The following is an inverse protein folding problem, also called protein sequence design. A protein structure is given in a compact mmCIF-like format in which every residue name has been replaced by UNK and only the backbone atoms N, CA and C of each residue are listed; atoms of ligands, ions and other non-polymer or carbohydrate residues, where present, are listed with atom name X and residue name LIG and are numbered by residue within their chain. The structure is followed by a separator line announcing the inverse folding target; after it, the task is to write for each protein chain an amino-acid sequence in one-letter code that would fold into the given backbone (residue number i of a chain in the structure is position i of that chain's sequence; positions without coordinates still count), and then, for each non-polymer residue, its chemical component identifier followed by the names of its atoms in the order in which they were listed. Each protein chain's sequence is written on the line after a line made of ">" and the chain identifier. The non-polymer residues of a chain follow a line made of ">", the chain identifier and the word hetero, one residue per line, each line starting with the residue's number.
data_IF_108583714748
#
_entry.id   IF_108583714748
#
_cell.length_a   1.000
_cell.length_b   1.000
_cell.length_c   1.000
_cell.angle_alpha   90.00
_cell.angle_beta   90.00
_cell.angle_gamma   90.00
#
_symmetry.space_group_name_H-M   'P 1'
#
loop_
_entity.id
_entity.type
_entity.pdbx_description
1 polymer ?
#
# COMPACT_ATOMS: atom_id res chain seq x y z
N UNK A 1 -12.09 0.70 2.12
CA UNK A 1 -11.99 -0.55 1.86
C UNK A 1 -11.06 -1.69 2.31
N UNK A 2 -11.52 -3.17 2.99
CA UNK A 2 -10.96 -4.01 3.65
C UNK A 2 -10.17 -5.31 2.17
N UNK A 3 -9.11 -6.30 2.93
CA UNK A 3 -8.71 -7.17 2.55
C UNK A 3 -9.95 -7.90 1.84
N UNK A 4 -10.94 -7.95 2.22
CA UNK A 4 -12.10 -8.97 1.77
C UNK A 4 -12.78 -8.62 0.56
N UNK A 5 -13.32 -7.06 0.94
CA UNK A 5 -13.90 -6.30 0.03
C UNK A 5 -13.04 -6.22 -1.22
N UNK A 6 -11.99 -5.83 -1.11
CA UNK A 6 -10.71 -5.57 -2.44
C UNK A 6 -10.57 -7.15 -3.43
N UNK A 7 -10.85 -8.12 -2.40
CA UNK A 7 -10.50 -9.07 -2.76
C UNK A 7 -12.01 -10.05 -3.41
N UNK A 8 -13.17 -9.38 -3.51
CA UNK A 8 -15.04 -9.61 -3.51
C UNK A 8 -14.61 -9.00 -5.33
N UNK A 9 -14.25 -7.79 -4.90
CA UNK A 9 -14.08 -6.73 -6.24
C UNK A 9 -12.95 -7.52 -7.45
N UNK A 10 -11.68 -7.74 -7.17
CA UNK A 10 -11.02 -8.50 -8.23
C UNK A 10 -11.28 -9.80 -8.74
N UNK A 11 -12.57 -10.88 -8.01
CA UNK A 11 -12.81 -12.09 -8.72
C UNK A 11 -13.90 -11.49 -9.82
N UNK A 12 -14.45 -9.97 -9.67
CA UNK A 12 -14.84 -9.61 -10.92
C UNK A 12 -14.11 -9.40 -12.48
N UNK A 13 -12.75 -9.42 -12.02
CA UNK A 13 -11.66 -9.11 -13.24
C UNK A 13 -11.51 -10.33 -13.44
N UNK A 14 -12.48 -11.67 -14.23
CA UNK A 14 -12.69 -13.06 -14.96
C UNK A 14 -13.64 -13.27 -16.01
N UNK A 15 -12.86 -14.42 -17.25
CA UNK A 15 -14.36 -14.27 -17.92
C UNK A 15 -15.44 -14.56 -17.53
N UNK A 16 -15.69 -15.67 -16.32
CA UNK A 16 -17.12 -15.84 -15.92
C UNK A 16 -17.82 -15.17 -14.75
N UNK A 17 -16.75 -14.17 -14.32
CA UNK A 17 -17.52 -12.90 -13.60
C UNK A 17 -17.80 -11.49 -13.74
N UNK A 18 -17.34 -11.36 -15.05
CA UNK A 18 -17.00 -10.06 -15.72
C UNK A 18 -18.25 -9.20 -15.61
N UNK A 19 -18.37 -8.52 -14.95
CA UNK A 19 -18.83 -6.92 -14.69
C UNK A 19 -18.64 -5.50 -15.49
N UNK A 20 -17.71 -5.61 -16.08
CA UNK A 20 -16.97 -4.61 -16.65
C UNK A 20 -18.21 -4.68 -18.15
N UNK A 21 -18.36 -3.04 -18.19
CA UNK A 21 -19.59 -2.75 -19.59
C UNK A 21 -19.11 -2.08 -20.23
N UNK A 22 -17.66 -1.09 -19.99
CA UNK A 22 -16.85 -0.44 -20.84
C UNK A 22 -15.16 -0.53 -20.75
N UNK A 23 -14.89 -0.38 -21.60
CA UNK A 23 -13.38 0.25 -21.37
C UNK A 23 -13.20 1.44 -22.37
N UNK A 24 -12.22 2.23 -22.01
CA UNK A 24 -11.85 3.55 -22.38
C UNK A 24 -10.04 3.35 -22.11
N UNK A 25 -9.51 4.00 -23.04
CA UNK A 25 -7.80 4.43 -23.01
C UNK A 25 -7.31 5.37 -23.99
N UNK A 26 -6.14 6.04 -23.32
CA UNK A 26 -5.73 7.18 -23.86
C UNK A 26 -3.80 6.57 -23.83
N UNK A 27 -3.42 6.62 -25.16
CA UNK A 27 -2.14 6.01 -25.03
C UNK A 27 -0.82 7.62 -25.45
N UNK A 28 -0.83 8.06 -24.08
CA UNK A 28 0.03 9.32 -24.17
C UNK A 28 1.71 8.87 -25.03
N UNK A 29 2.18 10.06 -25.09
CA UNK A 29 3.64 9.81 -25.61
C UNK A 29 4.39 10.79 -24.50
N UNK A 30 5.59 10.86 -24.19
CA UNK A 30 6.37 11.59 -23.10
C UNK A 30 6.53 13.02 -23.72
N UNK A 31 6.17 13.68 -24.94
CA UNK A 31 5.77 15.27 -24.83
C UNK A 31 4.19 15.11 -24.50
N UNK A 32 3.59 14.40 -23.77
CA UNK A 32 1.85 14.78 -23.36
C UNK A 32 1.04 14.52 -24.14
N UNK A 33 1.59 14.26 -25.84
CA UNK A 33 0.16 14.00 -26.58
C UNK A 33 -0.29 13.26 -26.95
N UNK A 34 -2.02 13.19 -26.60
CA UNK A 34 -2.20 11.89 -26.98
C UNK A 34 -2.41 11.55 -28.11
N UNK A 35 -1.48 10.20 -28.42
CA UNK A 35 -1.48 9.79 -29.62
C UNK A 35 -2.29 8.64 -30.25
N UNK A 36 -3.54 8.20 -29.40
CA UNK A 36 -4.52 7.08 -29.70
C UNK A 36 -5.48 7.14 -28.96
N UNK A 37 -6.50 7.09 -29.05
CA UNK A 37 -8.07 6.61 -27.91
C UNK A 37 -8.35 5.43 -27.91
N UNK A 38 -8.86 4.78 -26.88
CA UNK A 38 -9.66 3.42 -27.08
C UNK A 38 -11.24 3.76 -26.48
N UNK A 39 -12.28 3.01 -27.16
CA UNK A 39 -13.60 3.36 -26.32
C UNK A 39 -14.59 2.48 -26.80
N UNK A 40 -14.43 1.07 -26.62
CA UNK A 40 -15.35 0.15 -26.45
C UNK A 40 -16.12 -0.43 -25.51
N UNK A 41 -16.82 -1.47 -25.86
CA UNK A 41 -17.53 -2.48 -24.85
C UNK A 41 -16.67 -3.43 -24.64
N UNK A 42 -16.70 -3.24 -23.57
CA UNK A 42 -15.34 -4.44 -22.39
C UNK A 42 -15.35 -5.52 -23.34
N UNK A 43 -16.83 -5.99 -23.49
CA UNK A 43 -17.17 -7.74 -24.03
C UNK A 43 -16.89 -7.96 -25.38
N UNK A 44 -16.55 -6.70 -25.90
CA UNK A 44 -16.29 -6.93 -27.68
C UNK A 44 -14.80 -7.13 -27.96
N UNK A 45 -13.74 -6.94 -26.85
CA UNK A 45 -12.11 -7.22 -26.96
C UNK A 45 -12.40 -8.72 -27.08
N UNK A 46 -10.75 -8.98 -27.74
CA UNK A 46 -10.20 -10.46 -27.76
C UNK A 46 -10.13 -10.95 -26.21
N UNK A 47 -10.66 -12.26 -26.83
CA UNK A 47 -10.26 -13.28 -25.32
C UNK A 47 -9.00 -12.92 -24.37
N UNK A 48 -7.61 -13.00 -25.40
CA UNK A 48 -6.45 -12.83 -25.11
C UNK A 48 -6.25 -11.48 -24.44
N UNK A 49 -6.40 -10.68 -25.37
CA UNK A 49 -6.83 -8.80 -24.70
C UNK A 49 -7.60 -8.80 -23.37
N UNK A 50 -8.47 -9.17 -23.41
CA UNK A 50 -9.64 -9.15 -21.77
C UNK A 50 -8.29 -9.69 -20.59
N UNK A 51 -8.25 -11.10 -20.94
CA UNK A 51 -6.66 -11.64 -20.19
C UNK A 51 -5.96 -10.51 -20.00
N UNK A 52 -5.05 -9.87 -20.60
CA UNK A 52 -4.25 -9.11 -20.37
C UNK A 52 -5.16 -7.72 -19.21
N UNK A 53 -6.01 -7.56 -19.91
CA UNK A 53 -6.59 -6.07 -19.03
C UNK A 53 -7.23 -6.54 -17.89
N UNK A 54 -7.40 -7.99 -17.67
CA UNK A 54 -7.70 -8.20 -16.18
C UNK A 54 -6.38 -8.41 -15.56
N UNK A 55 -5.72 -9.11 -16.07
CA UNK A 55 -4.04 -9.07 -15.15
C UNK A 55 -3.94 -7.75 -14.70
N UNK A 56 -4.06 -6.33 -15.26
CA UNK A 56 -3.67 -5.08 -14.80
C UNK A 56 -4.61 -4.52 -13.95
N UNK A 57 -6.14 -4.67 -13.93
CA UNK A 57 -6.85 -4.13 -13.06
C UNK A 57 -7.06 -5.02 -12.02
N UNK A 58 -6.63 -6.34 -11.84
CA UNK A 58 -6.09 -7.02 -10.67
C UNK A 58 -5.11 -6.50 -10.23
N UNK A 59 -4.20 -5.88 -10.67
CA UNK A 59 -2.59 -5.85 -10.06
C UNK A 59 -2.64 -4.47 -9.50
N UNK A 60 -4.10 -3.39 -10.11
CA UNK A 60 -4.30 -1.82 -9.85
C UNK A 60 -5.17 -1.90 -8.31
N UNK A 61 -5.66 -3.31 -7.94
CA UNK A 61 -6.00 -3.69 -7.00
C UNK A 61 -5.19 -4.54 -5.97
N UNK A 62 -3.92 -4.65 -6.07
CA UNK A 62 -3.17 -5.76 -5.73
C UNK A 62 -2.21 -4.57 -4.73
N UNK A 63 -1.45 -5.49 -3.32
CA UNK A 63 -0.29 -4.91 -2.68
C UNK A 63 -0.77 -4.61 -1.34
N UNK A 64 0.19 -4.12 -0.31
CA UNK A 64 -0.43 -4.19 1.24
C UNK A 64 -1.44 -2.59 1.45
N UNK A 65 -2.32 -2.92 2.09
CA UNK A 65 -3.12 -1.92 2.66
C UNK A 65 -3.12 -1.21 3.21
N UNK A 66 -2.76 0.17 3.59
CA UNK A 66 -1.99 0.89 3.91
C UNK A 66 -0.54 1.79 3.47
N UNK A 67 -0.45 1.10 2.99
CA UNK A 67 0.74 1.05 1.87
C UNK A 67 1.18 1.20 0.21
N UNK A 68 0.35 0.20 -0.38
CA UNK A 68 0.24 0.34 -1.75
C UNK A 68 -0.99 0.67 -2.57
N UNK A 69 -2.08 0.44 -1.04
CA UNK A 69 -3.30 0.16 -1.49
C UNK A 69 -4.14 1.28 -0.22
N UNK A 70 -4.13 2.92 -0.47
CA UNK A 70 -4.67 3.39 0.46
C UNK A 70 -6.45 4.03 0.22
N UNK A 71 -6.89 3.82 0.99
CA UNK A 71 -8.38 4.50 1.66
C UNK A 71 -7.94 6.07 1.42
N UNK A 72 -8.50 6.92 0.54
CA UNK A 72 -8.48 8.07 0.23
C UNK A 72 -10.47 9.02 0.78
N UNK A 73 -10.21 9.16 1.34
CA UNK A 73 -11.61 9.98 1.78
C UNK A 73 -11.25 11.76 1.48
N UNK A 74 -12.63 11.71 1.00
CA UNK A 74 -12.69 13.15 0.11
C UNK A 74 -13.24 14.28 1.49
N UNK A 75 -12.33 15.34 1.24
CA UNK A 75 -13.09 16.28 2.87
C UNK A 75 -14.49 17.06 2.08
N UNK A 76 -15.52 17.69 2.99
CA UNK A 76 -16.24 17.86 3.01
C UNK A 76 -16.64 18.90 1.71
N UNK A 77 -15.80 19.64 1.31
CA UNK A 77 -15.63 20.64 0.22
C UNK A 77 -15.64 20.09 -1.21
N UNK A 78 -14.95 19.21 -1.34
CA UNK A 78 -14.71 18.10 -2.41
C UNK A 78 -16.08 17.26 -2.76
N UNK A 79 -17.02 17.02 -1.88
CA UNK A 79 -18.66 16.68 -1.86
C UNK A 79 -19.06 17.56 -2.44
N UNK A 80 -19.01 19.10 -2.16
CA UNK A 80 -19.70 19.98 -3.07
C UNK A 80 -19.81 20.20 -4.34
N UNK A 81 -21.25 20.95 -5.17
CA UNK A 81 -20.75 21.77 -6.24
C UNK A 81 -19.25 21.76 -6.76
N UNK A 82 -18.97 21.66 -8.37
CA UNK A 82 -17.42 22.02 -8.32
C UNK A 82 -16.40 21.81 -7.77
N UNK A 83 -16.29 20.17 -6.81
CA UNK A 83 -15.67 19.62 -6.41
C UNK A 83 -15.24 18.37 -7.35
N UNK A 84 -13.92 17.92 -7.01
CA UNK A 84 -13.29 16.64 -7.51
C UNK A 84 -14.48 15.55 -7.55
N UNK A 85 -14.71 15.09 -6.59
CA UNK A 85 -15.62 13.99 -6.34
C UNK A 85 -17.00 14.29 -7.40
N UNK A 86 -17.25 15.38 -7.07
CA UNK A 86 -18.73 15.14 -8.02
C UNK A 86 -18.46 15.51 -9.39
N UNK A 87 -17.14 15.49 -10.26
CA UNK A 87 -15.85 15.23 -11.30
C UNK A 87 -16.37 13.75 -11.24
N UNK A 88 -15.63 12.88 -10.22
CA UNK A 88 -15.85 11.35 -10.09
C UNK A 88 -17.28 10.49 -10.84
N UNK A 89 -18.24 11.27 -9.69
CA UNK A 89 -19.81 10.71 -9.75
C UNK A 89 -20.48 11.23 -11.60
N UNK A 90 -19.77 12.22 -12.28
CA UNK A 90 -19.93 12.62 -13.40
C UNK A 90 -19.86 11.89 -14.43
N UNK A 91 -18.27 11.69 -14.24
CA UNK A 91 -17.35 10.71 -15.09
C UNK A 91 -17.89 9.33 -14.96
N UNK A 92 -18.52 8.79 -13.60
CA UNK A 92 -19.34 7.54 -13.65
C UNK A 92 -20.49 7.05 -14.13
N UNK A 93 -21.20 8.11 -13.73
CA UNK A 93 -22.62 8.12 -13.74
C UNK A 93 -22.75 8.68 -15.40
N UNK A 94 -21.85 9.09 -16.30
CA UNK A 94 -21.72 9.12 -17.56
C UNK A 94 -21.41 7.32 -18.53
N UNK A 95 -20.83 6.96 -18.03
CA UNK A 95 -20.85 5.38 -18.04
C UNK A 95 -19.80 5.08 -18.84
N UNK A 96 -18.98 6.20 -18.85
CA UNK A 96 -17.97 6.40 -19.85
C UNK A 96 -18.31 6.75 -21.03
N UNK A 97 -19.36 7.21 -21.65
CA UNK A 97 -20.46 7.31 -22.60
C UNK A 97 -20.00 8.74 -23.11
N UNK A 98 -19.76 9.49 -22.33
CA UNK A 98 -19.74 11.15 -22.78
C UNK A 98 -18.13 11.30 -23.07
N UNK A 99 -18.23 11.98 -24.11
CA UNK A 99 -16.86 11.95 -24.97
C UNK A 99 -16.13 13.46 -23.77
N UNK A 100 -16.78 14.26 -23.75
CA UNK A 100 -16.36 15.73 -23.63
C UNK A 100 -15.58 15.21 -21.67
N UNK A 101 -17.10 14.44 -21.28
CA UNK A 101 -16.11 14.30 -19.62
C UNK A 101 -14.93 13.32 -19.49
N UNK A 102 -15.21 12.17 -20.74
CA UNK A 102 -13.46 11.83 -21.06
C UNK A 102 -12.47 12.75 -21.75
N UNK A 103 -12.28 13.27 -22.20
CA UNK A 103 -11.50 14.50 -22.41
C UNK A 103 -11.02 14.93 -21.21
N UNK A 104 -11.69 15.96 -20.74
CA UNK A 104 -11.21 16.26 -19.76
C UNK A 104 -10.62 15.20 -18.84
N UNK A 105 -11.25 14.35 -18.56
CA UNK A 105 -10.60 13.02 -17.42
C UNK A 105 -8.97 12.83 -18.28
N UNK A 106 -8.90 12.71 -19.17
CA UNK A 106 -7.53 12.40 -19.81
C UNK A 106 -6.72 13.54 -19.54
N UNK A 107 -7.03 14.91 -20.22
CA UNK A 107 -6.21 15.92 -19.74
C UNK A 107 -5.82 16.16 -18.42
N UNK A 108 -6.67 15.84 -17.43
CA UNK A 108 -6.73 16.31 -16.04
C UNK A 108 -5.50 15.28 -15.49
N UNK A 109 -5.53 14.13 -16.16
CA UNK A 109 -4.78 13.15 -15.80
C UNK A 109 -3.12 13.26 -16.36
N UNK A 110 -3.02 13.68 -17.81
CA UNK A 110 -1.76 13.96 -18.42
C UNK A 110 -1.01 15.70 -18.14
N UNK A 111 -1.99 16.99 -17.29
CA UNK A 111 -1.77 17.72 -16.44
C UNK A 111 -0.68 17.21 -15.41
N UNK A 112 -1.30 16.41 -14.24
CA UNK A 112 -0.89 16.10 -13.09
C UNK A 112 -0.37 14.73 -12.80
N UNK A 113 -0.20 13.95 -14.00
CA UNK A 113 1.20 12.52 -13.88
C UNK A 113 2.30 13.12 -14.58
N UNK A 114 3.23 13.55 -13.51
CA UNK A 114 4.51 14.11 -13.85
C UNK A 114 5.42 12.50 -14.45
N UNK A 115 5.38 12.22 -15.56
CA UNK A 115 5.96 11.17 -16.17
C UNK A 115 6.52 11.45 -17.57
N UNK A 116 7.80 11.28 -17.40
CA UNK A 116 8.65 11.68 -19.02
C UNK A 116 8.33 10.84 -19.93
N UNK A 117 8.04 9.53 -19.82
CA UNK A 117 7.97 8.50 -21.00
C UNK A 117 6.66 8.33 -21.43
N UNK A 118 6.28 7.07 -22.30
CA UNK A 118 5.15 6.92 -22.66
C UNK A 118 4.19 5.96 -21.63
N UNK A 119 3.03 6.62 -21.91
CA UNK A 119 1.79 5.88 -20.60
C UNK A 119 0.84 5.74 -21.36
N UNK A 120 0.19 4.66 -21.13
CA UNK A 120 -1.22 4.22 -21.59
C UNK A 120 -2.34 4.51 -19.75
N UNK A 121 -3.24 5.58 -20.66
CA UNK A 121 -4.68 5.57 -19.42
C UNK A 121 -5.52 4.40 -19.96
N UNK A 122 -5.70 3.77 -18.92
CA UNK A 122 -6.90 2.92 -18.99
C UNK A 122 -8.02 2.87 -17.88
N UNK A 123 -9.27 3.36 -18.24
CA UNK A 123 -10.35 3.55 -17.38
C UNK A 123 -11.39 2.67 -17.73
N UNK A 124 -12.28 1.76 -16.64
CA UNK A 124 -13.42 0.89 -16.49
C UNK A 124 -14.50 1.55 -15.86
N UNK A 125 -16.08 1.14 -16.32
CA UNK A 125 -17.01 1.24 -15.67
C UNK A 125 -17.93 -0.10 -16.28
N UNK A 126 -17.56 -0.21 -14.69
CA UNK A 126 -18.54 -1.78 -14.23
C UNK A 126 -19.53 -1.97 -13.36
N UNK A 127 -20.41 -2.59 -13.24
CA UNK A 127 -21.68 -2.16 -12.59
C UNK A 127 -21.62 -4.15 -11.97
N UNK A 128 -21.65 -4.08 -11.11
CA UNK A 128 -21.52 -5.02 -10.28
C UNK A 128 -23.07 -5.93 -9.32
N UNK A 129 -23.32 -6.87 -9.78
CA UNK A 129 -24.73 -7.26 -9.04
C UNK A 129 -24.41 -8.20 -7.45
N UNK A 130 -24.45 -7.65 -6.96
CA UNK A 130 -23.88 -8.34 -5.27
C UNK A 130 -24.84 -9.01 -4.63
N UNK A 131 -24.39 -10.56 -5.00
CA UNK A 131 -25.46 -11.60 -4.48
C UNK A 131 -25.15 -11.68 -2.99
N UNK A 132 -26.55 -11.55 -2.29
CA UNK A 132 -27.39 -12.16 -0.97
C UNK A 132 -26.11 -13.08 -0.62
N UNK A 133 -26.06 -12.94 1.00
CA UNK A 133 -25.48 -13.78 2.10
C UNK A 133 -26.49 -14.06 2.64
N UNK A 134 -25.90 -15.86 2.78
CA UNK A 134 -26.97 -16.57 3.66
C UNK A 134 -26.35 -16.32 5.40
N UNK A 135 -26.52 -16.49 6.30
CA UNK A 135 -26.10 -16.41 7.53
C UNK A 135 -24.70 -17.24 8.12
N UNK A 136 -24.68 -18.37 7.12
CA UNK A 136 -23.37 -18.98 7.20
C UNK A 136 -22.06 -18.83 6.01
N UNK A 137 -22.64 -17.58 5.45
CA UNK A 137 -21.94 -17.14 4.53
C UNK A 137 -22.00 -17.53 3.13
N UNK A 138 -22.62 -18.99 2.94
CA UNK A 138 -22.83 -18.96 1.37
C UNK A 138 -23.88 -17.65 0.63
N UNK A 139 -22.98 -17.54 -0.80
CA UNK A 139 -23.83 -17.09 -1.58
C UNK A 139 -25.21 -17.08 -1.94
N UNK A 140 -25.61 -16.45 -1.96
CA UNK A 140 -27.05 -16.55 -2.85
C UNK A 140 -27.27 -15.94 -4.00
N UNK A 141 -26.89 -16.36 -5.08
CA UNK A 141 -27.11 -15.78 -6.34
C UNK A 141 -28.54 -15.17 -6.90
N UNK A 142 -29.97 -16.00 -6.07
CA UNK A 142 -30.84 -15.66 -6.66
C UNK A 142 -31.43 -14.16 -5.56
N UNK A 143 -30.60 -14.09 -5.01
CA UNK A 143 -31.12 -12.55 -3.87
C UNK A 143 -29.87 -11.47 -3.72
N UNK A 144 -30.41 -10.99 -5.15
CA UNK A 144 -29.55 -9.56 -5.01
C UNK A 144 -29.84 -8.38 -3.96
N UNK A 145 -29.19 -7.97 -2.91
CA UNK A 145 -29.48 -7.03 -2.38
C UNK A 145 -29.04 -5.95 -3.06
N UNK A 146 -27.94 -5.70 -3.86
CA UNK A 146 -27.40 -4.07 -3.95
C UNK A 146 -26.61 -4.00 -5.46
N UNK A 147 -26.93 -3.02 -6.00
CA UNK A 147 -25.60 -2.82 -7.41
C UNK A 147 -24.62 -1.96 -6.98
N UNK A 148 -23.28 -2.19 -7.21
CA UNK A 148 -22.43 -1.65 -7.04
C UNK A 148 -22.13 -1.35 -8.75
N UNK A 149 -22.37 0.23 -8.47
CA UNK A 149 -21.91 0.85 -9.84
C UNK A 149 -20.25 1.68 -9.66
N UNK A 150 -19.35 1.34 -10.29
CA UNK A 150 -17.79 2.52 -10.22
C UNK A 150 -17.10 2.03 -11.22
N UNK A 151 -16.29 2.90 -11.27
CA UNK A 151 -14.98 3.08 -12.13
C UNK A 151 -13.44 2.88 -11.67
N UNK A 152 -12.41 1.92 -12.65
CA UNK A 152 -11.72 1.85 -12.48
C UNK A 152 -10.33 2.45 -13.18
N UNK A 153 -9.27 2.90 -12.68
CA UNK A 153 -7.99 3.55 -13.65
C UNK A 153 -7.17 3.31 -13.46
N UNK A 154 -6.13 2.32 -14.24
CA UNK A 154 -5.19 2.15 -14.36
C UNK A 154 -3.87 2.79 -15.48
N UNK A 155 -3.26 3.95 -14.62
CA UNK A 155 -2.16 4.56 -15.71
C UNK A 155 -0.88 3.45 -15.59
N UNK A 156 -0.75 3.29 -16.61
CA UNK A 156 0.27 1.97 -17.10
C UNK A 156 2.10 2.52 -18.14
N UNK A 157 2.92 2.64 -17.75
CA UNK A 157 4.12 2.70 -18.11
C UNK A 157 3.94 2.28 -19.64
N UNK A 158 4.71 2.80 -20.91
CA UNK A 158 5.03 2.37 -21.45
C UNK A 158 6.15 2.19 -22.46
N UNK A 159 6.45 1.03 -22.26
CA UNK A 159 8.76 0.90 -22.40
C UNK A 159 8.43 0.27 -23.66
N UNK A 160 9.64 0.12 -24.75
CA UNK A 160 10.29 -0.14 -25.54
C UNK A 160 10.36 -1.82 -24.91
N UNK A 161 10.43 -2.81 -25.83
CA UNK A 161 10.72 -4.44 -25.00
C UNK A 161 11.62 -4.29 -25.39
N UNK A 162 12.62 -5.42 -24.54
CA UNK A 162 14.60 -5.46 -24.51
C UNK A 162 15.09 -5.11 -25.59
N UNK A 163 16.02 -4.94 -26.26
CA UNK A 163 17.04 -4.92 -27.01
C UNK A 163 17.97 -6.17 -27.07
N UNK A 164 18.05 -7.21 -28.37
CA UNK A 164 18.56 -8.12 -28.53
C UNK A 164 18.98 -8.62 -30.07
N UNK A 165 19.18 -9.52 -30.61
CA UNK A 165 18.90 -10.26 -31.41
C UNK A 165 17.90 -11.17 -31.20
N UNK A 166 16.55 -11.92 -32.74
CA UNK A 166 16.02 -12.07 -32.45
C UNK A 166 16.40 -13.26 -33.82
N UNK A 167 15.45 -14.31 -33.98
CA UNK A 167 15.91 -15.35 -35.19
C UNK A 167 14.64 -15.19 -35.76
N UNK A 168 14.91 -14.35 -36.78
CA UNK A 168 13.83 -14.10 -38.26
C UNK A 168 13.54 -15.51 -39.05
N UNK A 169 12.76 -16.21 -38.68
CA UNK A 169 12.14 -17.15 -39.33
C UNK A 169 11.86 -17.51 -41.13
N UNK A 170 11.27 -16.18 -41.59
CA UNK A 170 11.21 -16.06 -43.29
C UNK A 170 12.94 -15.91 -43.58
N UNK A 171 13.71 -15.18 -42.64
CA UNK A 171 15.52 -14.44 -43.60
C UNK A 171 16.11 -15.90 -42.98
N UNK A 172 15.35 -16.96 -42.20
CA UNK A 172 16.33 -17.45 -41.76
C UNK A 172 17.97 -17.03 -41.09
N UNK A 173 17.93 -15.98 -40.36
CA UNK A 173 19.06 -15.54 -39.88
C UNK A 173 19.02 -14.77 -38.38
N UNK A 174 19.80 -14.87 -37.51
CA UNK A 174 19.78 -13.61 -36.52
C UNK A 174 20.09 -12.86 -36.54
N UNK A 175 18.76 -11.33 -36.73
CA UNK A 175 18.67 -10.10 -36.74
C UNK A 175 18.37 -9.11 -35.69
N UNK A 176 18.53 -7.80 -35.89
CA UNK A 176 18.52 -7.34 -34.65
C UNK A 176 16.65 -7.00 -34.52
N UNK A 177 16.42 -7.15 -33.13
CA UNK A 177 15.02 -7.06 -32.46
C UNK A 177 14.25 -5.53 -32.91
N UNK A 178 13.43 -5.94 -33.88
CA UNK A 178 12.21 -4.63 -33.30
C UNK A 178 11.54 -4.38 -32.15
N UNK A 179 11.78 -3.50 -31.89
CA UNK A 179 11.57 -3.14 -30.65
C UNK A 179 9.89 -2.75 -30.65
N UNK A 180 8.99 -3.56 -30.41
CA UNK A 180 7.54 -3.20 -29.94
C UNK A 180 7.62 -2.31 -27.93
N UNK A 181 6.52 -1.10 -28.66
CA UNK A 181 5.94 -1.00 -27.50
C UNK A 181 5.11 -1.55 -26.38
N UNK A 182 5.37 -1.72 -25.10
CA UNK A 182 4.57 -2.68 -24.08
C UNK A 182 4.44 -1.68 -23.30
N UNK A 183 2.50 -2.13 -23.05
CA UNK A 183 2.38 -1.88 -21.97
C UNK A 183 2.69 -2.40 -20.97
N UNK A 184 3.55 -1.77 -19.60
CA UNK A 184 3.54 -2.30 -18.57
C UNK A 184 2.23 -2.35 -17.06
N UNK A 185 2.76 -2.86 -16.15
CA UNK A 185 2.05 -3.22 -15.26
C UNK A 185 1.78 -1.81 -14.56
N UNK A 186 0.39 -1.29 -13.80
CA UNK A 186 0.14 -0.02 -13.54
C UNK A 186 1.02 0.73 -12.65
N UNK A 187 1.77 1.59 -12.92
CA UNK A 187 2.15 2.62 -11.67
C UNK A 187 1.25 2.93 -10.67
N UNK A 188 0.60 3.59 -11.22
CA UNK A 188 -0.58 4.55 -10.48
C UNK A 188 -2.14 3.67 -10.39
N UNK A 189 -3.72 3.88 -10.14
CA UNK A 189 -4.17 3.75 -10.14
C UNK A 189 -5.44 4.06 -9.48
N UNK A 190 -6.89 3.84 -9.49
CA UNK A 190 -7.78 3.86 -8.33
C UNK A 190 -8.90 3.24 -8.71
N UNK A 191 -9.65 3.44 -7.56
CA UNK A 191 -10.68 2.54 -7.53
C UNK A 191 -12.33 3.40 -7.06
N UNK A 192 -13.25 3.97 -7.64
CA UNK A 192 -14.16 5.18 -7.19
C UNK A 192 -15.32 4.68 -7.44
N UNK A 193 -16.63 4.66 -7.00
CA UNK A 193 -16.70 4.46 -5.33
C UNK A 193 -15.74 3.64 -4.33
N UNK A 194 -15.81 3.58 -3.41
CA UNK A 194 -15.10 2.33 -2.54
C UNK A 194 -16.46 1.51 -2.24
N UNK A 195 -16.02 0.22 -2.27
CA UNK A 195 -16.45 -1.04 -1.77
C UNK A 195 -16.65 -0.94 -0.50
N UNK A 196 -17.66 -0.61 0.07
CA UNK A 196 -17.28 -1.09 2.09
C UNK A 196 -18.55 -1.52 2.44
N UNK A 197 -18.86 -2.58 3.23
CA UNK A 197 -19.68 -3.10 3.93
C UNK A 197 -20.90 -3.80 3.25
N UNK A 198 -19.90 -4.35 1.74
CA UNK A 198 -21.43 -4.63 0.23
C UNK A 198 -21.90 -3.19 0.17
N UNK A 199 -21.70 -2.59 0.07
CA UNK A 199 -22.09 -1.16 -0.56
C UNK A 199 -21.38 -0.01 -0.94
N UNK A 200 -21.91 0.76 -1.65
CA UNK A 200 -21.40 1.78 -2.25
C UNK A 200 -21.29 2.86 -1.37
N UNK A 201 -19.61 3.12 -1.46
CA UNK A 201 -19.43 4.35 -0.23
C UNK A 201 -18.89 5.62 -1.38
N UNK A 202 -19.48 6.56 -1.30
CA UNK A 202 -19.02 7.67 -2.23
C UNK A 202 -18.27 8.40 -1.58
N UNK A 203 -17.77 8.08 -0.40
CA UNK A 203 -17.13 9.38 0.68
C UNK A 203 -15.72 8.77 0.60
N UNK A 204 -15.51 7.84 0.07
CA UNK A 204 -14.06 7.59 -0.75
C UNK A 204 -13.55 7.09 -1.56
N UNK A 205 -12.17 7.26 -2.04
CA UNK A 205 -11.43 6.40 -3.28
C UNK A 205 -10.52 5.46 -2.68
N UNK A 206 -10.38 3.97 -3.46
CA UNK A 206 -9.30 3.35 -3.08
C UNK A 206 -8.03 3.53 -4.17
N UNK A 207 -6.82 4.39 -3.73
CA UNK A 207 -5.86 4.84 -4.79
C UNK A 207 -5.19 3.44 -4.38
N UNK A 208 -4.29 3.54 -5.66
CA UNK A 208 -2.91 2.46 -5.66
C UNK A 208 -1.70 3.28 -6.14
N UNK A 209 -0.59 2.85 -6.07
CA UNK A 209 0.63 3.21 -6.33
C UNK A 209 1.60 1.73 -6.08
N UNK A 210 2.90 1.31 -7.01
CA UNK A 210 3.13 0.99 -7.29
C UNK A 210 4.57 1.20 -6.16
N UNK A 211 4.91 2.65 -6.01
CA UNK A 211 6.23 2.95 -5.18
C UNK A 211 5.39 3.45 -3.96
N UNK A 212 5.61 2.79 -2.40
CA UNK A 212 5.11 3.30 -1.53
C UNK A 212 5.59 4.34 -0.68
N UNK A 213 6.40 4.52 -1.44
CA UNK A 213 7.39 5.52 -0.83
C UNK A 213 6.95 7.03 -1.51
N UNK A 214 6.32 7.24 -2.70
CA UNK A 214 6.47 8.04 -3.76
C UNK A 214 4.60 8.09 -4.15
N UNK A 215 3.48 8.32 -2.96
CA UNK A 215 1.91 8.67 -3.04
C UNK A 215 2.11 10.05 -3.95
N UNK A 216 3.10 10.47 -5.29
CA UNK A 216 2.58 11.57 -6.05
C UNK A 216 1.62 12.56 -4.93
N UNK A 217 1.47 13.22 -3.95
CA UNK A 217 1.28 13.89 -3.04
C UNK A 217 0.36 14.74 -4.09
N UNK A 218 0.78 15.76 -5.16
CA UNK A 218 0.66 16.64 -6.25
C UNK A 218 -0.72 15.97 -7.06
N UNK A 219 -0.09 14.68 -7.56
CA UNK A 219 -1.62 14.12 -8.63
C UNK A 219 -2.60 13.88 -7.52
N UNK A 220 -2.88 13.51 -6.46
CA UNK A 220 -3.74 13.00 -5.34
C UNK A 220 -4.07 14.19 -5.05
N UNK A 221 -3.71 15.42 -4.65
CA UNK A 221 -4.71 17.18 -4.75
C UNK A 221 -5.04 17.42 -5.85
N UNK A 222 -4.50 17.42 -6.65
CA UNK A 222 -5.18 17.96 -8.30
C UNK A 222 -6.13 17.29 -8.71
N UNK A 223 -6.25 15.31 -8.75
CA UNK A 223 -7.28 14.91 -9.13
C UNK A 223 -8.10 14.78 -8.28
N UNK A 224 -8.10 14.38 -7.24
CA UNK A 224 -8.62 13.90 -6.35
C UNK A 224 -9.49 15.18 -4.95
N UNK A 225 -8.55 15.91 -4.55
CA UNK A 225 -8.95 17.06 -3.57
C UNK A 225 -8.81 16.67 -2.24
N UNK A 226 -8.09 15.31 -1.93
CA UNK A 226 -7.79 14.55 -0.81
C UNK A 226 -6.75 15.21 -0.34
N UNK A 227 -6.76 14.42 0.86
CA UNK A 227 -5.48 14.70 1.79
C UNK A 227 -4.52 13.52 1.69
N UNK A 228 -3.66 14.08 1.02
CA UNK A 228 -2.41 12.69 1.63
C UNK A 228 -1.84 12.12 2.31
N UNK A 229 -2.18 10.70 2.50
CA UNK A 229 -1.52 10.53 3.82
C UNK A 229 -0.21 10.68 3.71
N UNK A 230 0.81 10.15 5.29
CA UNK A 230 2.08 9.78 5.07
C UNK A 230 2.32 8.47 4.54
N UNK A 231 3.50 8.71 3.39
CA UNK A 231 3.99 7.60 2.78
C UNK A 231 4.24 6.10 3.60
N UNK A 232 4.38 5.16 3.44
CA UNK A 232 5.10 3.85 4.75
C UNK A 232 6.49 4.13 5.66
N UNK A 233 7.61 4.74 4.69
CA UNK A 233 8.64 5.42 4.99
C UNK A 233 7.91 6.81 6.06
N UNK A 234 7.31 7.90 5.53
CA UNK A 234 7.00 8.82 6.31
C UNK A 234 6.20 8.53 7.82
N UNK A 235 5.75 7.37 7.68
CA UNK A 235 4.67 6.91 8.69
C UNK A 235 5.95 6.29 9.86
N UNK A 236 6.57 5.55 9.53
CA UNK A 236 7.78 4.84 9.98
C UNK A 236 8.44 6.10 11.03
N UNK A 237 9.04 7.10 9.72
CA UNK A 237 10.01 7.98 10.39
C UNK A 237 9.48 8.87 10.88
N UNK A 238 8.39 8.89 11.03
CA UNK A 238 7.51 10.00 12.08
C UNK A 238 7.37 9.08 13.98
N UNK A 239 7.13 7.84 13.52
CA UNK A 239 7.11 7.19 14.55
C UNK A 239 8.42 7.31 15.56
N UNK A 240 9.39 6.71 14.37
CA UNK A 240 10.84 6.60 15.19
C UNK A 240 10.67 8.38 15.81
N UNK A 241 10.90 9.80 15.35
CA UNK A 241 11.14 10.54 16.11
C UNK A 241 10.19 11.20 16.99
N UNK A 242 9.08 10.43 16.99
CA UNK A 242 8.00 10.66 18.15
C UNK A 242 8.63 9.90 19.50
N UNK A 243 8.89 8.53 19.24
CA UNK A 243 9.56 7.90 20.20
C UNK A 243 10.90 8.78 20.56
N UNK A 244 11.72 8.91 19.82
CA UNK A 244 12.80 9.78 20.26
C UNK A 244 12.51 10.83 20.69
N UNK A 245 11.65 11.78 20.86
CA UNK A 245 11.35 13.21 21.15
C UNK A 245 10.44 13.27 22.56
N UNK A 246 10.04 12.00 22.60
CA UNK A 246 9.25 11.34 23.64
C UNK A 246 10.15 10.91 24.92
N UNK A 247 10.87 10.19 24.34
CA UNK A 247 11.54 9.70 25.24
C UNK A 247 12.68 10.38 25.69
N UNK A 248 12.94 11.55 25.05
CA UNK A 248 14.35 12.05 24.92
C UNK A 248 15.67 11.29 25.76
N UNK A 249 16.65 12.08 26.55
CA UNK A 249 17.92 11.57 27.38
C UNK A 249 17.48 10.06 27.42
N UNK A 250 16.31 10.49 28.21
CA UNK A 250 16.03 8.96 28.48
C UNK A 250 15.31 7.65 27.75
N UNK A 251 16.18 7.77 26.53
CA UNK A 251 15.80 6.60 25.44
C UNK A 251 16.26 5.36 26.18
N UNK A 252 15.62 4.84 26.64
CA UNK A 252 16.05 3.63 27.24
C UNK A 252 16.02 2.50 26.58
N UNK A 253 16.97 1.44 26.30
CA UNK A 253 16.93 0.28 25.34
C UNK A 253 15.85 -0.10 25.60
N UNK A 254 15.21 -0.72 27.10
CA UNK A 254 14.11 -1.62 27.69
C UNK A 254 12.79 -0.92 27.15
N UNK A 255 12.61 0.04 27.47
CA UNK A 255 11.53 1.10 27.15
C UNK A 255 11.37 0.73 25.37
N UNK A 256 11.94 0.94 24.58
CA UNK A 256 11.89 1.04 22.95
C UNK A 256 11.82 -0.47 22.50
N UNK A 257 12.46 -1.11 23.53
CA UNK A 257 12.12 -2.58 22.81
C UNK A 257 10.90 -2.88 23.54
N UNK A 258 10.22 -2.52 24.56
CA UNK A 258 8.66 -2.66 25.25
C UNK A 258 7.86 -1.81 24.19
N UNK A 259 8.19 -0.99 23.67
CA UNK A 259 7.05 -0.71 22.66
C UNK A 259 7.02 -1.35 21.78
N UNK A 260 8.10 -1.63 20.84
CA UNK A 260 7.74 -2.40 19.64
C UNK A 260 7.47 -4.23 19.83
N UNK A 261 7.98 -4.49 21.32
CA UNK A 261 7.34 -5.82 21.44
C UNK A 261 5.33 -5.63 21.43
N UNK A 262 4.69 -4.79 22.55
CA UNK A 262 3.64 -3.92 22.05
C UNK A 262 3.24 -4.00 21.25
N UNK A 263 4.25 -2.94 20.23
CA UNK A 263 3.48 -3.46 18.92
C UNK A 263 3.03 -4.54 18.07
N UNK A 264 3.94 -5.29 18.26
CA UNK A 264 3.83 -6.72 17.28
C UNK A 264 2.85 -7.27 18.26
N UNK A 265 2.72 -7.47 19.44
CA UNK A 265 1.23 -7.90 20.25
C UNK A 265 -0.04 -7.52 19.47
N UNK A 266 0.21 -6.28 19.12
CA UNK A 266 -1.14 -5.67 18.59
C UNK A 266 -1.44 -6.05 17.56
N UNK A 267 0.05 -5.86 16.49
CA UNK A 267 -0.49 -7.01 14.99
C UNK A 267 -1.02 -7.77 14.97
N UNK A 268 -0.16 -8.87 16.08
CA UNK A 268 -0.68 -10.13 15.74
C UNK A 268 -1.99 -10.19 16.30
N UNK A 269 -2.58 -9.72 17.33
CA UNK A 269 -3.88 -10.08 17.99
C UNK A 269 -4.91 -9.15 16.48
N UNK A 270 -4.70 -8.65 15.61
CA UNK A 270 -5.56 -8.15 15.10
C UNK A 270 -5.59 -8.85 13.40
N UNK A 271 -4.17 -9.98 13.34
CA UNK A 271 -4.38 -10.66 12.11
C UNK A 271 -5.54 -11.46 11.11
N UNK A 272 -6.17 -11.61 12.01
CA UNK A 272 -7.25 -12.38 11.44
C UNK A 272 -8.81 -11.21 11.14
N UNK A 273 -8.06 -9.97 11.62
CA UNK A 273 -9.28 -8.88 11.55
C UNK A 273 -9.05 -8.82 9.54
N UNK A 274 -10.36 -8.40 8.79
CA UNK A 274 -10.15 -8.05 7.90
C UNK A 274 -9.86 -6.56 7.31
N UNK A 275 -9.99 -5.68 8.51
CA UNK A 275 -9.51 -4.54 8.65
C UNK A 275 -8.09 -4.07 9.02
N UNK A 276 -7.37 -3.32 8.82
CA UNK A 276 -5.61 -3.19 8.84
C UNK A 276 -5.85 -2.49 10.04
N UNK A 277 -4.24 -2.94 10.89
CA UNK A 277 -4.28 -2.28 12.31
C UNK A 277 -3.95 -1.18 12.22
N UNK A 278 -4.33 0.09 12.42
CA UNK A 278 -3.85 1.51 12.67
C UNK A 278 -4.07 2.38 14.05
N UNK A 279 -2.84 2.97 14.10
CA UNK A 279 -2.86 3.95 15.59
C UNK A 279 -3.26 5.40 15.19
N UNK A 280 -3.82 5.76 15.71
CA UNK A 280 -4.64 7.36 15.95
C UNK A 280 -3.64 7.91 17.19
N UNK A 281 -3.60 8.67 17.20
CA UNK A 281 -2.91 9.84 18.35
C UNK A 281 -3.15 9.50 19.19
N UNK A 282 -4.26 9.29 19.95
CA UNK A 282 -4.87 8.73 21.54
C UNK A 282 -4.37 7.38 21.65
N UNK A 283 -4.29 6.39 20.52
CA UNK A 283 -3.82 4.72 20.80
C UNK A 283 -1.96 4.77 21.03
N UNK A 284 -1.30 5.68 19.74
CA UNK A 284 0.24 5.81 20.61
C UNK A 284 0.46 6.34 21.72
N UNK A 285 -0.67 7.42 22.25
CA UNK A 285 -0.18 7.97 23.07
C UNK A 285 -0.12 6.68 24.61
N UNK A 286 -1.23 5.99 24.19
CA UNK A 286 -1.92 4.91 25.59
C UNK A 286 -0.77 3.88 25.18
N UNK A 287 -0.02 3.45 23.81
CA UNK A 287 0.89 2.78 23.76
C UNK A 287 2.45 3.17 24.66
N UNK A 288 2.67 4.51 24.77
CA UNK A 288 3.86 5.15 25.10
C UNK A 288 3.34 4.85 27.13
N UNK A 289 2.12 4.98 27.42
CA UNK A 289 1.70 5.27 29.17
C UNK A 289 1.81 3.45 29.19
N UNK A 290 1.59 2.81 28.51
CA UNK A 290 1.43 1.30 28.66
C UNK A 290 3.09 0.21 28.51
N UNK A 291 3.88 0.99 28.06
CA UNK A 291 5.48 0.88 28.04
C UNK A 291 6.34 1.90 28.90
N UNK A 292 5.46 2.41 30.08
CA UNK A 292 5.95 3.10 31.08
C UNK A 292 6.34 4.16 30.82
N UNK A 293 6.46 5.41 30.18
CA UNK A 293 6.42 6.23 29.48
C UNK A 293 5.85 8.02 31.10
N UNK A 294 6.90 8.44 31.52
CA UNK A 294 6.59 8.85 32.42
C UNK A 294 5.26 9.89 31.92
N UNK A 295 4.56 9.92 32.62
CA UNK A 295 3.15 11.36 32.52
C UNK A 295 3.52 12.83 32.01
N UNK A 296 4.96 13.26 32.12
CA UNK A 296 5.64 14.24 32.46
C UNK A 296 6.02 14.68 31.20
N UNK A 297 6.51 13.69 30.56
CA UNK A 297 6.86 13.72 29.30
C UNK A 297 5.98 13.75 28.24
N UNK A 298 4.75 12.79 28.79
CA UNK A 298 3.50 12.86 27.95
C UNK A 298 2.80 14.12 28.10
N UNK A 299 2.93 14.94 28.79
CA UNK A 299 2.15 16.33 28.52
C UNK A 299 2.45 17.20 27.12
N UNK A 300 3.55 17.40 26.48
CA UNK A 300 3.62 17.93 25.33
C UNK A 300 3.62 16.75 24.17
N UNK A 301 2.98 15.53 24.61
CA UNK A 301 3.07 14.48 23.63
C UNK A 301 2.16 14.82 22.16
N UNK A 302 0.54 15.36 22.09
CA UNK A 302 0.32 15.98 21.29
C UNK A 302 0.05 17.09 20.56
N UNK A 303 0.69 17.89 21.13
CA UNK A 303 1.80 19.07 20.41
C UNK A 303 2.84 18.31 19.15
N UNK A 304 3.58 17.66 20.01
CA UNK A 304 4.76 16.77 19.33
C UNK A 304 4.03 15.70 18.29
N UNK A 305 3.06 14.99 18.44
CA UNK A 305 2.34 14.70 17.47
C UNK A 305 1.93 15.53 16.15
N UNK A 306 1.03 16.29 16.75
CA UNK A 306 0.82 17.38 15.78
C UNK A 306 1.79 17.76 14.84
N UNK A 307 3.27 18.01 15.46
CA UNK A 307 3.98 18.69 14.37
C UNK A 307 5.05 17.67 13.56
N UNK A 308 4.69 16.23 14.24
CA UNK A 308 5.75 15.30 13.55
C UNK A 308 4.54 14.63 12.01
N UNK A 309 3.81 13.94 12.68
CA UNK A 309 2.75 13.38 12.04
C UNK A 309 1.56 14.18 11.28
N UNK A 310 1.21 15.53 12.06
CA UNK A 310 -0.02 15.85 11.82
C UNK A 310 -1.27 15.52 12.39
N UNK A 311 -2.36 16.31 12.51
CA UNK A 311 -3.06 16.24 13.19
C UNK A 311 -4.30 15.53 13.41
N UNK A 312 -4.53 14.77 12.20
CA UNK A 312 -5.40 13.85 11.95
C UNK A 312 -4.57 12.39 11.38
N UNK A 313 -3.21 12.53 11.26
CA UNK A 313 -2.74 11.60 10.91
C UNK A 313 -2.60 10.17 11.53
N UNK A 314 -2.66 9.18 11.28
CA UNK A 314 -2.82 7.79 11.69
C UNK A 314 -1.58 7.22 10.73
N UNK A 315 -1.11 5.72 11.61
CA UNK A 315 0.03 5.20 11.19
C UNK A 315 -0.53 4.08 10.93
N UNK A 316 -0.15 3.41 10.05
CA UNK A 316 -0.33 1.60 10.06
C UNK A 316 0.90 1.01 10.60
N UNK A 317 0.34 -0.23 11.70
CA UNK A 317 1.14 -0.66 11.95
C UNK A 317 2.12 -1.31 11.56
N UNK A 318 1.89 -2.16 10.28
CA UNK A 318 2.57 -2.73 9.44
C UNK A 318 3.73 -2.10 8.85
N UNK A 319 3.73 -0.49 8.96
CA UNK A 319 4.51 0.33 8.38
C UNK A 319 5.62 1.04 9.51
N UNK A 320 5.30 0.81 10.54
CA UNK A 320 5.74 1.49 11.90
C UNK A 320 6.54 -0.01 12.65
N UNK A 321 6.05 -1.21 12.08
CA UNK A 321 6.88 -2.54 12.99
C UNK A 321 7.46 -3.02 11.96
N UNK A 322 8.29 -4.33 12.19
CA UNK A 322 8.33 -5.26 11.44
C UNK A 322 8.08 -6.43 12.74
N UNK A 323 7.15 -7.41 12.22
CA UNK A 323 7.27 -8.55 12.81
C UNK A 323 7.55 -9.94 12.91
N UNK A 324 8.93 -9.58 11.75
CA UNK A 324 9.60 -11.11 11.04
C UNK A 324 10.95 -10.86 11.94
N UNK A 325 11.36 -9.29 12.27
CA UNK A 325 12.68 -9.48 13.19
C UNK A 325 13.14 -7.91 13.49
N UNK A 326 13.41 -8.03 14.67
CA UNK A 326 14.03 -7.02 15.22
C UNK A 326 15.23 -6.78 14.99
N UNK A 327 15.61 -5.54 14.76
CA UNK A 327 17.29 -5.31 14.14
C UNK A 327 17.82 -3.91 15.04
N UNK A 328 18.99 -3.76 15.61
CA UNK A 328 19.64 -3.67 16.40
C UNK A 328 20.83 -3.36 16.06
N UNK A 329 21.23 -2.10 15.57
CA UNK A 329 22.14 -1.30 14.90
C UNK A 329 22.80 -0.70 16.08
N UNK A 330 24.69 -0.89 15.49
CA UNK A 330 25.92 0.24 16.23
C UNK A 330 26.81 0.60 15.50
N UNK A 331 27.64 1.03 15.52
CA UNK A 331 28.45 1.50 14.54
C UNK A 331 28.79 0.63 13.44
N UNK A 332 29.44 -0.08 14.01
CA UNK A 332 30.05 -1.60 13.41
C UNK A 332 29.15 -3.07 13.31
N UNK A 333 27.94 -2.94 14.10
CA UNK A 333 27.61 -4.32 14.09
C UNK A 333 26.41 -4.66 13.62
N UNK A 334 25.42 -5.12 12.97
CA UNK A 334 24.23 -5.23 13.04
C UNK A 334 23.43 -6.55 13.49
N UNK A 335 22.87 -6.57 14.74
CA UNK A 335 22.19 -7.42 15.18
C UNK A 335 20.67 -8.27 14.95
N UNK A 336 20.30 -9.27 13.84
CA UNK A 336 19.19 -9.72 13.79
C UNK A 336 18.85 -10.73 14.32
N UNK A 337 17.01 -10.30 15.17
CA UNK A 337 16.99 -11.37 16.03
C UNK A 337 15.34 -11.67 15.71
N UNK A 338 14.96 -13.03 16.36
CA UNK A 338 13.44 -13.07 16.04
C UNK A 338 13.06 -12.59 16.45
N UNK A 339 11.58 -11.64 17.09
CA UNK A 339 11.19 -10.90 17.63
C UNK A 339 10.64 -11.46 18.89
N UNK A 340 10.54 -12.67 18.75
CA UNK A 340 10.17 -13.57 20.06
C UNK A 340 11.12 -13.75 20.83
N UNK A 341 12.09 -13.48 20.60
CA UNK A 341 13.53 -13.45 21.22
C UNK A 341 14.49 -12.56 22.01
N UNK A 342 13.70 -11.44 21.21
CA UNK A 342 14.58 -9.91 21.62
C UNK A 342 14.46 -9.35 22.99
N UNK A 343 13.73 -10.12 23.98
CA UNK A 343 13.69 -10.25 25.31
C UNK A 343 15.17 -10.95 25.80
N UNK A 344 15.85 -11.60 25.27
CA UNK A 344 16.83 -12.24 25.82
C UNK A 344 17.98 -11.26 25.75
N UNK A 345 18.00 -10.34 25.06
CA UNK A 345 18.77 -9.43 24.75
C UNK A 345 18.97 -7.97 26.15
N UNK A 346 19.97 -8.48 26.78
CA UNK A 346 20.17 -7.25 28.02
C UNK A 346 21.22 -6.28 27.60
N UNK A 347 20.89 -5.40 27.99
CA UNK A 347 22.58 -3.95 28.25
C UNK A 347 22.66 -3.95 29.93
N UNK A 348 24.22 -4.26 29.65
CA UNK A 348 25.12 -4.32 30.91
C UNK A 348 26.38 -3.43 30.66
N UNK A 349 26.68 -3.05 31.92
CA UNK A 349 28.18 -2.63 31.83
C UNK A 349 28.93 -3.23 32.36
N UNK A 350 30.27 -3.41 31.51
CA UNK A 350 31.29 -4.48 31.65
C UNK A 350 32.24 -3.58 31.36
N UNK A 351 33.58 -3.83 32.54
CA UNK A 351 34.54 -3.12 32.47
C UNK A 351 34.62 -1.59 32.02
N UNK A 352 33.36 -0.98 32.75
CA UNK A 352 32.47 0.77 32.64
C UNK A 352 32.43 0.84 31.03
N UNK A 353 32.05 0.00 30.16
CA UNK A 353 31.52 0.08 28.91
C UNK A 353 29.97 -0.36 28.76
N UNK A 354 29.12 -0.17 28.22
CA UNK A 354 27.77 -0.21 27.93
C UNK A 354 28.16 -1.37 26.67
N UNK A 355 27.78 -2.51 27.09
CA UNK A 355 27.32 -3.60 26.38
C UNK A 355 26.12 -4.26 25.58
N UNK A 356 25.68 -4.37 24.41
CA UNK A 356 24.82 -5.50 24.89
C UNK A 356 25.14 -7.02 24.91
N UNK A 357 24.29 -7.47 25.80
CA UNK A 357 24.55 -9.26 26.04
C UNK A 357 23.92 -9.97 25.78
N UNK A 358 23.95 -10.81 24.98
CA UNK A 358 23.31 -12.33 24.34
C UNK A 358 23.86 -13.81 24.92
N UNK A 359 22.70 -13.82 25.86
CA UNK A 359 23.00 -15.47 26.52
C UNK A 359 23.31 -16.15 25.21
N UNK A 360 24.29 -16.97 26.02
CA UNK A 360 25.12 -17.99 24.70
C UNK A 360 24.07 -19.09 25.34
N UNK A 361 23.48 -19.88 24.90
CA UNK A 361 22.07 -20.29 24.90
C UNK A 361 22.12 -21.28 23.64
N UNK A 362 22.47 -22.67 24.02
CA UNK A 362 22.68 -24.00 22.62
C UNK A 362 23.78 -23.44 21.50
N UNK A 363 23.72 -24.09 20.48
CA UNK A 363 25.02 -24.12 19.53
C UNK A 363 25.44 -23.00 19.29
N UNK A 364 26.77 -22.13 19.00
CA UNK A 364 27.18 -20.96 18.74
C UNK A 364 27.59 -21.59 17.37
N UNK A 365 27.45 -20.51 16.07
CA UNK A 365 28.07 -21.34 15.23
C UNK A 365 29.03 -19.92 14.85
N UNK A 366 30.43 -19.72 14.13
CA UNK A 366 31.51 -18.03 13.57
C UNK A 366 31.14 -18.43 12.21
N UNK A 367 30.63 -18.03 11.35
CA UNK A 367 30.64 -18.66 9.46
C UNK A 367 29.94 -20.58 9.41
N UNK A 368 29.40 -20.73 10.43
CA UNK A 368 28.81 -22.06 10.13
C UNK A 368 30.16 -23.12 10.90
N UNK A 369 31.07 -22.50 11.73
CA UNK A 369 31.50 -23.52 12.48
C UNK A 369 31.30 -23.73 13.70
N UNK A 370 30.91 -24.38 14.42
CA UNK A 370 30.39 -24.88 15.77
C UNK A 370 31.42 -24.49 16.80
N UNK A 371 30.83 -23.69 17.53
CA UNK A 371 31.63 -23.56 18.83
C UNK A 371 31.25 -24.21 20.15
N UNK A 372 32.77 -24.46 20.54
CA UNK A 372 32.03 -25.85 22.14
C UNK A 372 32.23 -24.18 22.99
N UNK A 373 31.23 -23.75 23.79
CA UNK A 373 31.57 -23.15 24.98
C UNK A 373 32.34 -23.27 26.04
N UNK A 374 33.61 -23.26 25.90
CA UNK A 374 34.52 -24.10 27.07
C UNK A 374 34.25 -23.37 28.32
N UNK A 375 33.46 -23.99 29.13
CA UNK A 375 32.94 -23.73 30.41
C UNK A 375 33.59 -25.59 31.07
N UNK A 376 34.80 -25.61 31.49
CA UNK A 376 35.34 -26.60 32.18
C UNK A 376 35.50 -25.81 33.57
N UNK A 377 34.36 -26.56 34.39
CA UNK A 377 34.33 -25.87 35.56
C UNK A 377 35.47 -26.69 36.55
N UNK A 378 36.27 -25.92 37.03
CA UNK A 378 37.72 -26.54 37.72
C UNK A 378 37.06 -26.31 38.97
N UNK A 379 36.63 -27.83 38.91
CA UNK A 379 36.32 -28.24 41.03
C UNK A 379 37.92 -28.12 41.37
N UNK A 380 38.07 -26.84 41.82
CA UNK A 380 39.40 -27.50 43.00
C UNK A 380 38.86 -28.12 44.33
N UNK A 381 39.35 -28.96 44.55
CA UNK A 381 38.72 -29.87 45.92
C UNK A 381 38.75 -28.55 47.30
#
# INVERSE_FOLDING_TARGET
>A
MNKKEISEIKKQFSPNNCAITRICGCYVDGEKNKKTELKEAFLSLSEEEMFKYFEIFKKTLSGTIGKNLINMDFPLEQEKEGGTQEFLMKLRGSKLQDNAILEEFYDKIIENYDYGENYYIILIHAVYDIPGKSSDGQEMFDASDEIYDHILCSICPVNLSKAGLCYNAETNNIEDRIRDWIVEMPDLGFLFPVFNDRSTDIHSLLYYTKNAEQLRSSFVDEMFGCTTPLSAGGQRDSFNALVEETLGEDCAYDTVMNIHEKLNEWVDSQKDSPDPAVLTKPEVKRLFEECGVENEKLETFDQTYEAIAGENASLMAANITNTRRTEIKTPDVVIHIDPDRAALIETQVIDGRKCIVIPMEGDVEINGIHVSSGNSESTES
#
